data_IF_705369949145
#
_entry.id   IF_705369949145
#
_cell.length_a   1.000
_cell.length_b   1.000
_cell.length_c   1.000
_cell.angle_alpha   90.00
_cell.angle_beta   90.00
_cell.angle_gamma   90.00
#
_symmetry.space_group_name_H-M   'P 1'
#
loop_
_entity.id
_entity.type
_entity.pdbx_description
1 polymer ?
#
# COMPACT_ATOMS: atom_id res chain seq x y z
N UNK A 1 1.26 7.56 4.50
CA UNK A 1 2.58 7.59 4.66
C UNK A 1 2.95 6.72 3.60
N UNK A 2 3.91 7.74 2.70
CA UNK A 2 4.37 7.53 1.71
C UNK A 2 5.92 6.89 1.53
N UNK A 3 6.23 5.91 1.29
CA UNK A 3 7.39 5.33 0.99
C UNK A 3 7.84 5.48 -0.68
N UNK A 4 8.99 6.70 -0.73
CA UNK A 4 9.24 6.71 -2.25
C UNK A 4 9.61 5.84 -3.34
N UNK A 5 9.17 5.85 -4.28
CA UNK A 5 9.35 4.95 -5.70
C UNK A 5 10.82 4.83 -5.93
N UNK A 6 11.89 6.01 -5.51
CA UNK A 6 13.13 6.37 -6.37
C UNK A 6 14.06 5.43 -5.82
N UNK A 7 14.08 4.69 -6.85
CA UNK A 7 15.60 3.75 -6.70
C UNK A 7 15.72 2.81 -7.10
N UNK A 8 16.70 1.36 -6.47
CA UNK A 8 17.47 0.42 -7.68
C UNK A 8 16.85 -0.38 -6.60
N UNK A 9 15.62 -0.68 -5.37
CA UNK A 9 15.44 -1.65 -4.40
C UNK A 9 14.39 -2.34 -4.99
N UNK A 10 14.36 -4.10 -4.61
CA UNK A 10 13.37 -5.04 -4.57
C UNK A 10 12.16 -4.95 -4.43
N UNK A 11 11.12 -5.24 -4.93
CA UNK A 11 9.44 -5.26 -4.54
C UNK A 11 9.94 -5.64 -2.46
N UNK A 12 10.60 -6.54 -2.51
CA UNK A 12 10.54 -7.29 -0.87
C UNK A 12 11.47 -6.12 0.02
N UNK A 13 12.34 -5.24 -0.74
CA UNK A 13 13.14 -4.39 0.36
C UNK A 13 11.57 -3.33 0.24
N UNK A 14 10.92 -2.81 -0.98
CA UNK A 14 9.77 -2.28 -0.38
C UNK A 14 8.90 -2.32 0.93
N UNK A 15 8.26 -3.92 0.70
CA UNK A 15 7.37 -4.73 1.48
C UNK A 15 8.35 -4.43 3.28
N UNK A 16 9.15 -4.75 3.49
CA UNK A 16 9.85 -4.48 4.57
C UNK A 16 9.55 -3.30 4.95
N UNK A 17 10.06 -1.74 4.03
CA UNK A 17 9.74 -0.89 4.56
C UNK A 17 8.47 -0.29 4.80
N UNK A 18 7.71 -0.71 3.82
CA UNK A 18 6.35 -0.42 4.24
C UNK A 18 5.29 -0.93 5.68
N UNK A 19 5.96 -2.07 5.69
CA UNK A 19 6.13 -2.61 6.97
C UNK A 19 6.33 -1.70 8.59
N UNK A 20 7.33 -1.33 8.21
CA UNK A 20 7.93 -0.89 9.43
C UNK A 20 7.42 0.77 9.69
N UNK A 21 7.07 1.01 8.64
CA UNK A 21 6.52 2.67 8.28
C UNK A 21 4.70 2.58 8.88
N UNK A 22 4.34 1.68 8.38
CA UNK A 22 2.83 1.11 8.79
C UNK A 22 2.83 0.60 10.35
N UNK A 23 3.37 -0.14 10.57
CA UNK A 23 3.66 -0.37 12.59
C UNK A 23 4.09 1.13 13.08
N UNK A 24 4.96 1.75 12.19
CA UNK A 24 5.08 3.08 13.29
C UNK A 24 4.14 3.94 13.22
N UNK A 25 3.48 4.09 11.69
CA UNK A 25 2.09 4.58 12.05
C UNK A 25 1.02 4.68 12.69
N UNK A 26 0.74 3.39 12.96
CA UNK A 26 -0.19 3.14 13.41
C UNK A 26 0.28 3.06 15.44
N UNK A 27 1.23 2.55 15.74
CA UNK A 27 1.27 2.73 17.03
C UNK A 27 1.40 4.55 17.31
N UNK A 28 1.89 5.21 16.69
CA UNK A 28 1.66 6.54 16.77
C UNK A 28 0.46 7.55 17.17
N UNK A 29 -0.75 7.05 15.93
CA UNK A 29 -1.99 6.98 16.16
C UNK A 29 -2.88 6.60 17.38
N UNK A 30 -2.46 5.31 17.82
CA UNK A 30 -2.76 4.60 19.04
C UNK A 30 -2.39 5.67 20.34
N UNK A 31 -1.30 5.91 20.47
CA UNK A 31 -0.35 6.75 21.44
C UNK A 31 -1.44 7.92 21.66
N UNK A 32 -1.45 8.04 20.57
CA UNK A 32 -2.77 9.67 20.22
C UNK A 32 -3.74 9.35 20.42
N UNK A 33 -4.43 8.73 20.66
CA UNK A 33 -6.36 7.76 21.04
C UNK A 33 -7.17 8.56 19.40
N UNK A 34 -6.30 8.35 18.48
CA UNK A 34 -7.30 8.58 17.06
C UNK A 34 -8.24 7.60 17.00
N UNK A 35 -9.20 8.18 16.44
CA UNK A 35 -10.18 7.44 16.17
C UNK A 35 -9.88 6.58 14.98
N UNK A 36 -9.83 4.96 14.80
CA UNK A 36 -9.51 4.65 13.17
C UNK A 36 -10.83 4.79 12.39
N UNK A 37 -11.71 4.67 12.87
CA UNK A 37 -13.13 4.17 12.02
C UNK A 37 -13.36 5.87 11.17
N UNK A 38 -13.18 7.05 11.78
CA UNK A 38 -12.88 8.25 11.16
C UNK A 38 -11.72 8.83 10.47
N UNK A 39 -10.66 7.89 10.31
CA UNK A 39 -9.31 8.07 9.49
C UNK A 39 -9.47 7.17 7.61
N UNK A 40 -8.92 7.90 6.89
CA UNK A 40 -8.43 7.12 5.42
C UNK A 40 -6.80 7.42 5.29
N UNK A 41 -6.46 5.82 5.12
CA UNK A 41 -5.12 5.85 4.74
C UNK A 41 -4.35 6.17 3.49
N UNK A 42 -4.04 6.68 2.81
CA UNK A 42 -3.21 7.15 2.18
C UNK A 42 -1.97 6.91 2.11
N UNK A 43 -1.44 5.30 1.17
CA UNK A 43 -0.06 4.47 1.58
C UNK A 43 0.22 4.81 0.10
N UNK A 44 1.93 4.17 -0.33
CA UNK A 44 2.13 4.07 -1.54
C UNK A 44 1.63 2.58 -1.60
N UNK A 45 1.66 1.30 -2.49
CA UNK A 45 1.73 0.34 -2.79
C UNK A 45 2.78 -0.20 -3.16
N UNK A 46 2.94 -1.49 -2.77
CA UNK A 46 4.07 -2.19 -2.63
C UNK A 46 5.02 -2.80 -4.16
N UNK A 47 5.66 -2.19 -4.60
CA UNK A 47 6.45 -2.05 -5.96
C UNK A 47 8.23 -2.27 -5.76
N UNK A 48 8.64 -2.54 -6.96
CA UNK A 48 10.02 -2.17 -7.08
C UNK A 48 9.99 -1.01 -7.11
N UNK A 49 11.63 -0.02 -6.57
CA UNK A 49 11.55 0.79 -6.89
C UNK A 49 12.06 1.43 -8.60
N UNK A 50 11.94 2.67 -9.22
CA UNK A 50 12.11 3.03 -10.61
C UNK A 50 12.79 2.52 -11.40
N UNK A 51 14.16 2.53 -10.81
CA UNK A 51 15.24 1.78 -11.55
C UNK A 51 15.62 0.24 -11.22
N UNK A 52 14.93 0.06 -10.43
CA UNK A 52 14.96 -1.70 -10.10
C UNK A 52 15.14 -2.60 -11.47
N UNK A 53 16.12 -2.96 -12.08
CA UNK A 53 16.38 -3.81 -13.10
C UNK A 53 14.95 -5.38 -13.14
N UNK A 54 14.15 -5.31 -11.97
CA UNK A 54 13.69 -6.19 -12.55
C UNK A 54 12.37 -5.68 -11.65
N UNK A 55 11.07 -5.39 -12.44
CA UNK A 55 10.10 -4.56 -12.20
C UNK A 55 9.12 -6.37 -12.01
N UNK A 56 8.11 -5.83 -10.58
CA UNK A 56 7.47 -6.96 -10.54
C UNK A 56 6.30 -6.81 -11.46
N UNK A 57 5.58 -7.60 -11.80
CA UNK A 57 4.51 -7.64 -12.26
C UNK A 57 3.12 -7.38 -11.85
N UNK A 58 2.05 -6.81 -12.16
CA UNK A 58 0.88 -6.10 -11.45
C UNK A 58 -0.15 -6.85 -10.90
N UNK A 59 0.20 -8.65 -10.35
CA UNK A 59 -0.10 -9.30 -9.90
C UNK A 59 0.68 -9.34 -8.37
N UNK A 60 2.13 -9.46 -8.88
CA UNK A 60 3.07 -9.60 -7.56
C UNK A 60 2.84 -8.27 -6.55
N UNK A 61 2.87 -7.27 -7.42
CA UNK A 61 2.25 -6.20 -6.59
C UNK A 61 0.95 -5.67 -5.84
N UNK A 62 0.16 -6.06 -6.11
CA UNK A 62 -1.23 -6.60 -5.77
C UNK A 62 -0.92 -7.29 -4.40
N UNK A 63 -0.81 -8.54 -4.97
CA UNK A 63 -0.03 -9.72 -3.65
C UNK A 63 0.47 -8.98 -2.39
N UNK A 64 2.06 -8.52 -2.72
CA UNK A 64 3.01 -8.07 -1.81
C UNK A 64 1.65 -6.90 -1.01
N UNK A 65 1.34 -6.07 -1.86
CA UNK A 65 0.52 -4.51 -1.29
C UNK A 65 -0.48 -5.36 -0.27
N UNK A 66 -1.37 -6.45 -0.71
CA UNK A 66 -2.77 -6.65 0.07
C UNK A 66 -2.05 -7.76 1.58
N UNK A 67 -1.10 -8.37 1.19
CA UNK A 67 -0.36 -9.73 2.22
C UNK A 67 0.07 -8.62 3.14
N UNK A 68 0.64 -7.10 2.66
CA UNK A 68 1.72 -6.53 3.61
C UNK A 68 0.41 -5.42 5.29
N UNK A 69 -0.42 -4.96 4.23
CA UNK A 69 -1.59 -4.48 4.28
C UNK A 69 -2.75 -5.14 5.36
N UNK A 70 -2.97 -6.30 5.59
CA UNK A 70 -3.62 -7.31 6.08
C UNK A 70 -2.70 -7.74 7.19
N UNK A 71 -1.42 -7.71 7.37
CA UNK A 71 -0.99 -8.05 8.44
C UNK A 71 -0.71 -6.76 9.72
N UNK A 72 -0.63 -5.55 8.62
CA UNK A 72 -0.51 -4.39 9.27
C UNK A 72 -1.18 -2.83 9.32
N UNK A 73 -2.65 -3.10 8.96
CA UNK A 73 -3.45 -2.18 8.80
C UNK A 73 -4.44 -2.76 9.59
N UNK A 74 -4.78 -2.06 10.93
CA UNK A 74 -6.07 -2.70 11.59
C UNK A 74 -7.99 -2.64 10.57
N UNK A 75 -8.40 -3.65 10.55
CA UNK A 75 -9.63 -3.83 10.32
C UNK A 75 -10.83 -2.61 10.46
N UNK A 76 -10.77 -2.15 11.81
CA UNK A 76 -11.30 -0.61 12.26
C UNK A 76 -11.31 0.48 11.25
N UNK A 77 -10.23 0.35 10.16
CA UNK A 77 -10.11 1.78 9.30
C UNK A 77 -11.00 1.23 8.17
N UNK A 78 -11.87 2.46 7.86
CA UNK A 78 -12.43 2.15 6.94
C UNK A 78 -12.27 2.05 5.45
N UNK A 79 -11.11 2.85 4.88
CA UNK A 79 -10.93 2.73 3.46
C UNK A 79 -9.43 3.22 3.29
N UNK A 80 -8.78 2.98 2.17
CA UNK A 80 -7.42 2.87 1.65
C UNK A 80 -7.73 3.70 0.55
N UNK A 81 -7.02 4.72 0.54
CA UNK A 81 -6.70 5.46 -1.17
C UNK A 81 -5.34 5.71 -1.40
N UNK A 82 -4.96 4.66 -2.41
CA UNK A 82 -3.62 4.99 -2.77
C UNK A 82 -3.39 6.26 -3.73
N UNK A 83 -2.38 6.53 -3.61
CA UNK A 83 -1.28 7.16 -4.28
C UNK A 83 -1.09 6.73 -5.96
N UNK A 84 -0.43 7.54 -6.87
CA UNK A 84 0.24 6.89 -7.80
C UNK A 84 1.75 7.03 -7.83
N UNK A 85 2.21 7.41 -7.29
CA UNK A 85 3.37 7.34 -6.35
C UNK A 85 4.77 7.68 -7.66
N UNK A 86 4.23 8.46 -8.49
CA UNK A 86 5.12 8.51 -10.15
C UNK A 86 4.66 7.43 -10.65
N UNK A 87 4.11 6.33 -10.83
CA UNK A 87 3.25 5.82 -11.47
C UNK A 87 2.78 5.72 -12.78
N UNK A 88 2.65 5.57 -14.37
CA UNK A 88 1.77 5.93 -15.04
C UNK A 88 0.22 5.65 -14.47
N UNK A 89 -0.30 6.18 -15.16
CA UNK A 89 -2.04 6.37 -15.03
C UNK A 89 -2.51 5.20 -15.76
N UNK A 90 -2.29 3.97 -16.43
CA UNK A 90 -2.22 2.86 -16.82
C UNK A 90 -2.00 1.70 -15.59
N UNK A 91 -0.76 1.70 -15.22
CA UNK A 91 -0.72 0.98 -14.22
C UNK A 91 -0.75 1.11 -12.90
N UNK A 92 -0.98 2.43 -12.63
CA UNK A 92 -1.39 2.53 -11.33
C UNK A 92 -2.59 2.03 -11.01
N UNK A 93 -3.59 2.15 -12.07
CA UNK A 93 -5.12 1.58 -12.62
C UNK A 93 -5.11 0.27 -12.55
N UNK A 94 -4.09 -0.41 -13.06
CA UNK A 94 -4.12 -1.69 -13.14
C UNK A 94 -3.29 -2.34 -11.87
N UNK A 95 -3.13 -2.01 -11.49
CA UNK A 95 -1.98 -2.17 -9.60
C UNK A 95 -3.95 -2.75 -8.97
N UNK A 96 -4.39 -1.57 -8.46
CA UNK A 96 -5.41 -1.19 -7.62
C UNK A 96 -6.64 -1.83 -8.20
N UNK A 97 -6.86 -2.25 -10.08
CA UNK A 97 -7.74 -3.17 -10.28
C UNK A 97 -8.04 -4.80 -9.55
N UNK A 98 -6.28 -4.95 -9.67
CA UNK A 98 -5.98 -6.30 -9.47
C UNK A 98 -5.72 -6.80 -8.20
N UNK A 99 -5.84 -5.45 -7.25
CA UNK A 99 -5.95 -5.65 -5.74
C UNK A 99 -7.56 -5.76 -5.44
N UNK A 100 -8.24 -5.40 -5.96
CA UNK A 100 -9.85 -5.67 -5.80
C UNK A 100 -10.40 -6.49 -6.45
N UNK A 101 -9.77 -6.98 -7.31
CA UNK A 101 -10.36 -8.05 -8.02
C UNK A 101 -9.90 -9.69 -7.61
N UNK A 102 -8.79 -9.72 -7.59
CA UNK A 102 -8.22 -10.58 -6.67
C UNK A 102 -8.34 -11.02 -5.38
N UNK A 103 -8.61 -9.77 -4.01
CA UNK A 103 -8.36 -9.93 -3.36
C UNK A 103 -10.16 -9.41 -2.21
N UNK A 104 -10.89 -10.43 -2.19
CA UNK A 104 -12.49 -10.18 -1.63
C UNK A 104 -12.77 -11.49 -1.21
N UNK A 105 -13.49 -11.57 -0.16
CA UNK A 105 -13.35 -9.57 0.81
C UNK A 105 -11.84 -9.73 1.64
N UNK A 106 -12.02 -7.94 1.25
CA UNK A 106 -10.64 -7.62 2.12
C UNK A 106 -11.82 -6.50 3.39
N UNK A 107 -11.08 -6.67 4.78
CA UNK A 107 -11.52 -5.37 5.99
C UNK A 107 -11.98 -4.00 5.59
N UNK A 108 -11.17 -3.68 4.41
CA UNK A 108 -11.39 -1.98 4.20
C UNK A 108 -11.36 -2.40 2.74
N UNK A 109 -12.52 -0.83 2.35
CA UNK A 109 -12.06 -0.62 1.07
C UNK A 109 -11.20 0.05 0.54
N UNK A 110 -10.43 -0.55 -0.70
CA UNK A 110 -9.65 0.01 -1.64
C UNK A 110 -10.39 0.74 -2.51
N UNK A 111 -9.64 2.13 -2.95
CA UNK A 111 -9.89 3.39 -3.92
C UNK A 111 -8.50 4.17 -4.15
N UNK A 112 -8.35 4.85 -4.75
CA UNK A 112 -7.23 5.88 -5.63
C UNK A 112 -7.68 7.31 -4.93
N UNK A 113 -6.62 7.90 -4.52
CA UNK A 113 -6.30 9.25 -4.69
C UNK A 113 -4.94 9.87 -5.16
N UNK A 114 -5.30 9.87 -6.66
CA UNK A 114 -4.02 10.09 -7.86
C UNK A 114 -3.86 11.53 -8.14
#
# INVERSE_FOLDING_TARGET
>A
PEVLMDGEHSIDQCDVITEVTLNSVFTALREHEVLLEGIILKPNMVISGSNCPEQASVEEVAGATVHNFLRNVPAAVPGIAFLSGGQSSEIATAHLNAMNALFDPLPWELSFSY
#
